data_IF_893948690393
#
_entry.id   IF_893948690393
#
_cell.length_a   1.000
_cell.length_b   1.000
_cell.length_c   1.000
_cell.angle_alpha   90.00
_cell.angle_beta   90.00
_cell.angle_gamma   90.00
#
_symmetry.space_group_name_H-M   'P 1'
#
loop_
_entity.id
_entity.type
_entity.pdbx_description
1 polymer ?
#
# COMPACT_ATOMS: atom_id res chain seq x y z
N UNK A 1 8.29 18.27 -15.59
CA UNK A 1 9.52 17.89 -15.35
C UNK A 1 10.25 18.03 -13.67
N UNK A 2 10.43 17.04 -13.09
CA UNK A 2 10.74 17.37 -11.70
C UNK A 2 12.08 18.06 -11.74
N UNK A 3 12.14 19.04 -10.77
CA UNK A 3 13.16 19.78 -11.27
C UNK A 3 14.14 18.91 -10.20
N UNK A 4 15.50 17.88 -10.87
CA UNK A 4 16.77 17.39 -10.18
C UNK A 4 17.11 17.82 -8.83
N UNK A 5 16.79 17.42 -7.84
CA UNK A 5 16.97 17.92 -6.58
C UNK A 5 18.31 17.96 -6.25
N UNK A 6 18.94 18.77 -5.93
CA UNK A 6 21.00 18.87 -5.38
C UNK A 6 20.41 17.98 -4.20
N UNK A 7 20.99 17.09 -4.15
CA UNK A 7 20.77 15.78 -3.35
C UNK A 7 22.52 16.29 -2.46
N UNK A 8 21.93 16.88 -1.11
CA UNK A 8 22.75 16.90 0.06
C UNK A 8 23.16 15.60 0.76
N UNK A 9 22.35 14.75 0.28
CA UNK A 9 22.67 13.26 1.36
C UNK A 9 23.17 12.33 0.50
N UNK A 10 23.80 12.15 -0.51
CA UNK A 10 24.65 10.79 -0.93
C UNK A 10 23.46 10.42 -1.58
N UNK A 11 21.55 10.19 -1.87
CA UNK A 11 21.00 9.88 -3.10
C UNK A 11 20.51 8.72 -2.01
N UNK A 12 20.31 8.67 -1.03
CA UNK A 12 19.63 7.92 0.08
C UNK A 12 18.04 7.97 0.35
N UNK A 13 17.49 6.99 -0.30
CA UNK A 13 15.62 6.74 -0.43
C UNK A 13 15.18 6.23 1.40
N UNK A 14 14.86 6.64 1.73
CA UNK A 14 14.33 5.79 3.35
C UNK A 14 12.74 5.69 2.87
N UNK A 15 12.01 4.43 3.23
CA UNK A 15 10.33 4.23 2.87
C UNK A 15 9.94 3.45 3.70
N UNK A 16 9.29 3.79 4.82
CA UNK A 16 8.53 3.02 5.93
C UNK A 16 7.51 2.39 5.26
N UNK A 17 7.18 1.34 6.26
CA UNK A 17 5.79 1.03 5.91
C UNK A 17 4.51 1.78 6.97
N UNK A 18 3.54 1.73 6.69
CA UNK A 18 2.79 2.97 7.73
C UNK A 18 2.27 2.03 9.04
N UNK A 19 1.14 0.95 9.15
CA UNK A 19 0.56 0.29 9.99
C UNK A 19 1.52 -0.24 10.85
N UNK A 20 1.67 -0.20 11.90
CA UNK A 20 2.59 -0.85 13.14
C UNK A 20 4.11 -0.77 12.89
N UNK A 21 4.34 0.33 11.93
CA UNK A 21 5.52 0.90 12.02
C UNK A 21 5.94 2.31 12.01
N UNK A 22 5.31 3.26 10.80
CA UNK A 22 5.57 4.65 11.27
C UNK A 22 4.18 5.04 12.21
N UNK A 23 3.08 4.65 12.05
CA UNK A 23 2.15 5.01 12.43
C UNK A 23 1.92 4.39 14.27
N UNK A 24 1.28 5.17 15.26
CA UNK A 24 1.50 4.89 16.57
C UNK A 24 -0.20 4.39 16.19
N UNK A 25 -0.23 3.51 17.91
CA UNK A 25 -1.89 2.61 18.55
C UNK A 25 -2.44 3.33 18.12
N UNK A 26 -2.43 4.90 17.79
CA UNK A 26 -4.25 5.32 17.56
C UNK A 26 -4.13 5.42 15.64
N UNK A 27 -3.47 4.54 15.34
CA UNK A 27 -3.00 4.52 13.24
C UNK A 27 -3.09 6.03 13.42
N UNK A 28 -2.26 6.73 14.05
CA UNK A 28 -1.45 8.08 13.40
C UNK A 28 -0.31 8.24 13.07
N UNK A 29 0.23 8.98 12.50
CA UNK A 29 1.48 9.50 12.83
C UNK A 29 1.44 10.80 13.62
N UNK A 30 2.57 10.74 14.66
CA UNK A 30 2.81 11.29 15.75
C UNK A 30 2.70 12.69 15.34
N UNK A 31 2.35 13.48 15.88
CA UNK A 31 2.86 15.44 15.55
C UNK A 31 4.19 15.57 15.48
N UNK A 32 5.23 14.95 16.12
CA UNK A 32 6.86 14.30 16.47
C UNK A 32 7.26 14.08 15.78
N UNK A 33 7.03 12.87 14.74
CA UNK A 33 6.95 12.07 13.58
C UNK A 33 7.25 13.08 12.35
N UNK A 34 5.82 14.04 12.28
CA UNK A 34 4.97 14.65 11.48
C UNK A 34 6.13 15.57 11.08
N UNK A 35 6.75 16.37 12.20
CA UNK A 35 7.27 17.19 11.89
C UNK A 35 9.07 16.99 11.78
N UNK A 36 9.84 15.91 12.56
CA UNK A 36 10.79 16.13 12.16
C UNK A 36 10.94 14.57 10.76
N UNK A 37 10.14 14.44 9.93
CA UNK A 37 9.95 13.98 8.91
C UNK A 37 9.69 14.69 7.96
N UNK A 38 9.03 16.49 8.33
CA UNK A 38 8.80 17.67 7.34
C UNK A 38 9.67 17.89 7.30
N UNK A 39 10.53 18.06 8.34
CA UNK A 39 11.73 19.31 8.51
C UNK A 39 12.94 18.35 7.90
N UNK A 40 13.37 17.10 7.81
CA UNK A 40 14.12 16.18 6.91
C UNK A 40 13.79 16.55 5.62
N UNK A 41 12.85 16.01 5.38
CA UNK A 41 12.09 16.80 3.57
C UNK A 41 12.73 17.54 3.50
N UNK A 42 12.58 18.81 3.90
CA UNK A 42 12.77 19.99 3.54
C UNK A 42 14.31 19.87 3.47
N UNK A 43 14.86 19.49 4.40
CA UNK A 43 16.27 19.55 3.91
C UNK A 43 17.44 18.60 2.90
N UNK A 44 16.26 18.57 2.42
CA UNK A 44 16.21 17.41 0.76
C UNK A 44 16.81 15.80 1.11
N UNK A 45 16.16 15.28 2.43
CA UNK A 45 15.94 13.68 1.89
C UNK A 45 14.92 13.38 1.54
N UNK A 46 15.55 12.16 0.97
CA UNK A 46 14.14 11.46 0.41
C UNK A 46 13.50 10.33 1.16
N UNK A 47 12.47 10.97 1.63
CA UNK A 47 11.31 9.48 2.80
C UNK A 47 10.35 9.77 2.17
N UNK A 48 9.67 8.01 1.76
CA UNK A 48 8.40 8.07 1.45
C UNK A 48 7.84 7.06 2.49
N UNK A 49 6.40 6.59 1.99
CA UNK A 49 6.41 5.06 2.82
C UNK A 49 5.70 4.17 1.69
N UNK A 50 5.51 2.95 2.38
CA UNK A 50 5.07 1.60 0.79
C UNK A 50 4.00 1.03 1.75
N UNK A 51 2.91 0.66 1.21
CA UNK A 51 2.02 0.49 2.14
C UNK A 51 0.83 -0.49 1.65
N UNK A 52 -0.24 -0.87 2.08
CA UNK A 52 -0.97 -1.67 1.13
C UNK A 52 -2.37 -0.82 0.99
N UNK A 53 -2.37 0.42 1.86
CA UNK A 53 -3.11 1.05 1.76
C UNK A 53 -3.35 2.08 0.15
N UNK A 54 -4.86 2.25 -0.57
CA UNK A 54 -5.11 2.97 -1.55
C UNK A 54 -4.93 4.77 -1.06
N UNK A 55 -4.84 5.70 -2.06
CA UNK A 55 -4.50 6.53 -1.77
C UNK A 55 -5.50 7.14 -0.72
N UNK A 56 -6.42 7.46 -1.08
CA UNK A 56 -7.75 7.53 -0.12
C UNK A 56 -7.54 7.38 1.25
N UNK A 57 -7.15 6.67 1.67
CA UNK A 57 -6.52 5.96 3.09
C UNK A 57 -4.90 6.45 3.19
N UNK A 58 -4.00 6.84 2.67
CA UNK A 58 -3.00 7.51 3.17
C UNK A 58 -2.88 8.86 2.65
N UNK A 59 -3.33 9.78 1.89
CA UNK A 59 -3.42 11.16 2.20
C UNK A 59 -3.98 11.85 3.70
N UNK A 60 -5.07 11.58 4.37
CA UNK A 60 -5.41 11.94 5.58
C UNK A 60 -3.96 11.56 6.70
N UNK A 61 -3.69 10.26 6.47
CA UNK A 61 -2.32 10.17 7.76
C UNK A 61 -1.58 10.88 7.46
N UNK A 62 -1.06 11.09 5.84
CA UNK A 62 0.33 12.24 5.90
C UNK A 62 -0.02 12.95 5.99
N UNK A 63 -0.97 14.08 5.86
CA UNK A 63 -1.66 15.44 5.61
C UNK A 63 -0.80 16.16 6.30
N UNK A 64 -0.47 16.21 7.48
CA UNK A 64 0.68 16.81 8.51
C UNK A 64 2.00 16.33 8.18
N UNK A 65 2.15 15.49 7.31
CA UNK A 65 3.90 15.35 7.16
C UNK A 65 4.17 15.66 5.61
N UNK A 66 5.36 16.31 5.33
CA UNK A 66 5.34 16.86 4.06
C UNK A 66 6.11 15.58 3.43
N UNK A 67 5.85 15.29 2.48
CA UNK A 67 6.56 14.50 1.58
C UNK A 67 6.55 14.39 0.34
N UNK A 68 7.34 14.46 -0.39
CA UNK A 68 7.88 14.95 -1.71
C UNK A 68 7.78 13.78 -2.86
N UNK A 69 8.95 12.72 -2.30
CA UNK A 69 8.77 11.51 -3.13
C UNK A 69 7.59 10.34 -2.98
N UNK A 70 6.97 10.29 -4.37
CA UNK A 70 5.21 9.31 -4.92
C UNK A 70 5.59 8.11 -3.42
N UNK A 71 4.52 8.28 -3.15
CA UNK A 71 4.43 6.23 -2.14
C UNK A 71 4.03 5.65 -2.76
N UNK A 72 4.67 4.69 -2.58
CA UNK A 72 4.17 2.93 -2.72
C UNK A 72 2.65 2.77 -2.23
N UNK A 73 1.91 2.57 -3.20
CA UNK A 73 0.34 2.43 -2.40
C UNK A 73 0.13 0.68 -3.14
N UNK A 74 -1.09 0.38 -2.33
CA UNK A 74 -1.72 -1.00 -2.57
C UNK A 74 -0.73 -1.79 -3.04
N UNK A 75 0.10 -1.86 -2.03
CA UNK A 75 1.57 -3.63 -2.03
C UNK A 75 1.93 -3.21 -2.94
N UNK A 76 2.12 -1.96 -3.73
CA UNK A 76 3.23 -2.05 -5.28
C UNK A 76 2.93 -1.96 -6.52
N UNK A 77 1.22 -1.80 -6.49
CA UNK A 77 0.21 -1.58 -7.85
C UNK A 77 0.20 -0.48 -8.46
N UNK A 78 0.56 0.69 -7.28
CA UNK A 78 0.87 2.10 -7.86
C UNK A 78 2.31 2.92 -6.94
N UNK A 79 2.35 3.85 -7.62
CA UNK A 79 3.49 5.33 -7.40
C UNK A 79 2.42 5.99 -7.00
N UNK A 80 1.89 6.78 -5.80
CA UNK A 80 0.98 7.97 -5.42
C UNK A 80 1.66 9.33 -5.37
N UNK A 81 1.70 10.34 -6.33
CA UNK A 81 2.05 11.28 -5.87
C UNK A 81 1.27 12.63 -5.48
N UNK A 82 1.64 12.72 -3.84
CA UNK A 82 1.14 13.49 -2.91
C UNK A 82 0.17 15.09 -3.65
N UNK A 83 1.88 15.69 -4.45
CA UNK A 83 1.49 17.11 -4.87
C UNK A 83 0.93 17.21 -6.03
N UNK A 84 1.28 16.60 -6.78
CA UNK A 84 0.18 16.43 -7.96
C UNK A 84 -1.23 15.27 -8.26
N UNK A 85 -1.67 15.05 -6.64
CA UNK A 85 -2.65 14.36 -6.28
C UNK A 85 -3.62 12.88 -7.47
N UNK A 86 -2.35 12.45 -8.08
CA UNK A 86 -2.79 11.40 -9.09
C UNK A 86 -1.27 10.28 -8.97
N UNK A 87 -1.91 9.23 -9.20
CA UNK A 87 -0.56 7.97 -9.48
C UNK A 87 0.05 8.43 -10.84
N UNK A 88 1.44 8.51 -9.91
CA UNK A 88 2.89 8.81 -11.35
C UNK A 88 2.93 7.66 -11.79
N UNK A 89 2.34 5.98 -11.54
CA UNK A 89 2.90 4.82 -12.24
C UNK A 89 1.57 3.98 -11.36
N UNK A 90 1.18 3.33 -12.53
CA UNK A 90 -0.37 2.35 -11.85
C UNK A 90 0.28 0.73 -12.96
N UNK A 91 0.26 -0.01 -11.84
CA UNK A 91 -0.28 -1.40 -12.86
C UNK A 91 -1.24 -2.10 -12.84
N UNK A 92 -1.72 -2.20 -14.03
CA UNK A 92 -3.11 -2.82 -14.96
C UNK A 92 -3.00 -4.05 -14.75
N UNK A 93 -4.28 -5.28 -14.09
CA UNK A 93 -4.63 -6.11 -14.78
C UNK A 93 -4.67 -6.38 -16.03
N UNK A 94 -4.82 -7.65 -16.66
CA UNK A 94 -4.86 -8.07 -18.12
C UNK A 94 -6.31 -7.81 -17.97
N UNK A 95 -7.06 -7.33 -18.90
CA UNK A 95 -8.79 -7.53 -19.16
C UNK A 95 -9.47 -8.98 -19.30
N UNK A 96 -8.99 -9.66 -19.54
CA UNK A 96 -9.17 -11.37 -19.70
C UNK A 96 -8.56 -12.00 -18.48
N UNK A 97 -7.96 -11.73 -17.36
CA UNK A 97 -7.03 -12.46 -15.89
C UNK A 97 -8.28 -11.07 -15.10
N UNK A 98 -8.47 -10.43 -15.50
CA UNK A 98 -9.54 -9.76 -14.43
C UNK A 98 -11.15 -10.22 -14.94
N UNK A 99 -11.05 -10.47 -15.78
CA UNK A 99 -12.86 -10.99 -16.06
C UNK A 99 -12.80 -12.73 -15.75
N UNK A 100 -11.34 -13.29 -15.47
CA UNK A 100 -11.65 -14.80 -15.16
C UNK A 100 -11.29 -14.77 -13.84
N UNK A 101 -11.19 -13.86 -13.21
CA UNK A 101 -11.01 -13.36 -11.82
C UNK A 101 -11.95 -13.37 -11.00
N UNK A 102 -12.89 -12.51 -11.40
CA UNK A 102 -13.98 -12.31 -11.17
C UNK A 102 -15.75 -13.08 -11.38
N UNK A 103 -15.40 -13.51 -12.66
CA UNK A 103 -15.85 -14.96 -12.79
C UNK A 103 -15.82 -16.33 -11.70
N UNK A 104 -14.19 -16.51 -11.45
CA UNK A 104 -14.16 -17.33 -10.41
C UNK A 104 -14.30 -16.65 -8.65
N UNK A 105 -14.42 -15.48 -8.33
CA UNK A 105 -14.83 -15.13 -7.56
C UNK A 105 -16.65 -15.25 -7.35
N UNK A 106 -17.72 -15.06 -8.51
CA UNK A 106 -18.19 -15.43 -8.28
C UNK A 106 -19.49 -16.66 -8.43
N UNK A 107 -18.24 -17.39 -8.83
CA UNK A 107 -18.56 -18.86 -8.84
C UNK A 107 -18.71 -19.21 -7.58
N UNK A 108 -17.63 -18.75 -6.63
CA UNK A 108 -17.07 -19.67 -5.35
C UNK A 108 -18.07 -18.67 -4.15
N UNK A 109 -19.33 -17.87 -4.66
CA UNK A 109 -20.35 -17.22 -3.74
C UNK A 109 -19.47 -16.35 -3.17
N UNK A 110 -18.69 -15.50 -3.49
CA UNK A 110 -17.73 -14.31 -2.95
C UNK A 110 -18.55 -13.11 -3.83
N UNK A 111 -18.45 -11.82 -3.06
CA UNK A 111 -18.81 -11.23 -3.57
C UNK A 111 -17.92 -9.35 -3.91
N UNK A 112 -17.07 -9.94 -5.00
CA UNK A 112 -15.97 -9.21 -5.69
C UNK A 112 -16.65 -7.76 -6.16
N UNK A 113 -15.04 -6.72 -5.79
CA UNK A 113 -15.60 -5.29 -5.64
C UNK A 113 -14.22 -4.98 -7.20
N UNK A 114 -14.67 -4.70 -8.21
CA UNK A 114 -13.56 -3.96 -8.99
C UNK A 114 -13.30 -2.81 -9.04
N UNK A 115 -11.44 -2.63 -8.68
CA UNK A 115 -11.20 -1.54 -8.32
C UNK A 115 -10.73 -0.97 -9.99
N UNK A 116 -10.95 0.03 -10.43
CA UNK A 116 -11.06 0.94 -11.83
C UNK A 116 -9.84 2.28 -11.00
N UNK A 117 -8.75 2.66 -12.44
CA UNK A 117 -8.62 3.63 -12.17
C UNK A 117 -8.87 4.88 -13.18
N UNK A 118 -9.51 5.77 -12.75
CA UNK A 118 -9.94 6.84 -13.29
C UNK A 118 -8.58 7.30 -14.91
N UNK A 119 -8.84 7.62 -16.06
CA UNK A 119 -8.30 8.19 -17.11
C UNK A 119 -6.84 9.01 -16.47
N UNK A 120 -7.73 10.18 -15.41
CA UNK A 120 -6.67 11.28 -15.37
C UNK A 120 -5.47 10.61 -14.13
N UNK A 121 -5.75 9.69 -13.41
CA UNK A 121 -5.00 9.05 -12.41
C UNK A 121 -5.37 9.80 -11.23
N UNK A 122 -6.46 10.34 -10.99
CA UNK A 122 -6.68 10.94 -10.16
C UNK A 122 -7.15 10.12 -8.61
N UNK A 123 -7.80 9.35 -9.00
CA UNK A 123 -8.87 8.97 -7.83
C UNK A 123 -9.04 7.06 -8.51
N UNK A 124 -9.52 6.10 -7.37
CA UNK A 124 -10.45 4.87 -7.93
C UNK A 124 -11.66 4.80 -8.01
N UNK A 125 -12.34 4.28 -8.53
CA UNK A 125 -13.58 3.76 -8.94
C UNK A 125 -13.79 2.34 -8.04
N UNK A 126 -14.63 2.11 -7.21
CA UNK A 126 -14.78 1.00 -7.22
C UNK A 126 -16.44 0.49 -6.82
N UNK A 127 -16.27 -0.67 -7.80
CA UNK A 127 -17.38 -1.21 -8.41
C UNK A 127 -17.69 -2.63 -7.68
N UNK A 128 -19.08 -2.42 -7.75
CA UNK A 128 -19.90 -3.96 -7.25
C UNK A 128 -21.20 -3.82 -7.17
N UNK A 129 -21.99 -5.06 -7.25
CA UNK A 129 -22.92 -5.45 -6.96
C UNK A 129 -23.71 -5.74 -5.38
N UNK A 130 -24.25 -5.16 -4.41
CA UNK A 130 -24.71 -5.28 -3.28
C UNK A 130 -25.91 -6.33 -3.43
N UNK A 131 -26.81 -7.24 -4.48
CA UNK A 131 -27.40 -7.79 -4.60
C UNK A 131 -27.09 -9.25 -3.68
N UNK A 132 -27.31 -9.69 -2.57
CA UNK A 132 -27.30 -10.75 -2.09
C UNK A 132 -25.96 -10.60 -0.74
N UNK A 133 -25.58 -8.89 -0.63
CA UNK A 133 -24.62 -8.94 0.07
C UNK A 133 -24.61 -8.99 1.71
N UNK A 134 -23.65 -9.88 1.97
CA UNK A 134 -24.22 -9.92 3.60
C UNK A 134 -23.80 -8.20 4.41
N UNK A 135 -24.51 -8.18 5.60
CA UNK A 135 -24.40 -6.72 6.26
C UNK A 135 -22.52 -6.34 6.35
N UNK A 136 -22.30 -7.39 6.82
CA UNK A 136 -20.91 -7.12 7.16
C UNK A 136 -19.50 -6.76 6.04
N UNK A 137 -19.36 -7.25 4.97
CA UNK A 137 -19.28 -7.25 3.91
C UNK A 137 -19.85 -5.44 2.93
N UNK A 138 -21.19 -5.36 3.43
CA UNK A 138 -21.63 -3.92 2.37
C UNK A 138 -21.15 -3.28 3.82
N UNK A 139 -20.82 -3.15 5.07
CA UNK A 139 -20.62 -2.33 5.94
C UNK A 139 -19.15 -1.73 5.69
N UNK A 140 -18.14 -3.08 4.71
CA UNK A 140 -16.79 -2.29 4.72
C UNK A 140 -16.69 -1.41 3.33
N UNK A 141 -17.85 -1.78 2.48
CA UNK A 141 -17.89 -0.38 1.40
C UNK A 141 -18.44 0.93 2.29
N UNK A 142 -19.89 0.89 3.11
CA UNK A 142 -20.40 2.29 3.92
C UNK A 142 -19.05 2.78 4.10
N UNK A 143 -18.59 2.18 4.93
CA UNK A 143 -17.21 3.00 5.26
C UNK A 143 -16.26 3.62 5.30
N UNK A 144 -16.20 3.30 3.81
CA UNK A 144 -15.08 3.84 2.34
C UNK A 144 -15.75 4.81 1.50
N UNK A 145 -17.20 5.20 1.31
CA UNK A 145 -17.93 5.76 0.73
C UNK A 145 -17.68 6.96 0.77
N UNK A 146 -17.35 7.69 1.75
CA UNK A 146 -17.04 9.15 1.49
C UNK A 146 -15.75 9.39 1.70
N UNK A 147 -14.98 8.45 1.40
CA UNK A 147 -13.54 8.60 0.99
C UNK A 147 -13.32 9.59 -0.14
N UNK A 148 -12.03 10.86 -0.20
CA UNK A 148 -12.38 11.81 -0.98
C UNK A 148 -11.66 11.18 -2.46
N UNK A 149 -10.55 9.76 -2.49
CA UNK A 149 -9.92 9.34 -3.80
C UNK A 149 -10.90 7.98 -4.24
N UNK A 150 -11.97 7.83 -3.63
CA UNK A 150 -12.07 6.56 -3.71
C UNK A 150 -14.21 6.56 -4.07
N UNK A 151 -14.13 6.34 -4.78
CA UNK A 151 -15.77 6.38 -5.46
C UNK A 151 -16.22 5.05 -5.58
N UNK A 152 -17.61 4.90 -4.58
CA UNK A 152 -18.45 3.48 -5.20
C UNK A 152 -19.21 3.48 -5.96
N UNK A 153 -19.38 3.05 -7.07
CA UNK A 153 -20.55 2.52 -7.88
C UNK A 153 -20.85 1.74 -8.12
N UNK A 154 -22.10 1.59 -8.05
CA UNK A 154 -23.19 0.11 -8.03
C UNK A 154 -22.95 -0.42 -9.38
N UNK A 155 -23.14 -1.66 -9.89
CA UNK A 155 -23.06 -2.32 -11.11
C UNK A 155 -24.17 -3.59 -10.77
N UNK A 156 -24.88 -3.95 -11.48
CA UNK A 156 -24.98 -5.30 -11.91
C UNK A 156 -24.27 -6.24 -12.66
N UNK A 157 -23.06 -5.88 -13.32
CA UNK A 157 -22.56 -6.43 -13.89
C UNK A 157 -20.75 -6.29 -13.53
N UNK A 158 -20.01 -6.93 -12.12
CA UNK A 158 -19.03 -6.98 -12.55
C UNK A 158 -17.96 -7.34 -13.09
N UNK A 159 -18.42 -8.40 -13.47
CA UNK A 159 -17.25 -9.06 -14.91
C UNK A 159 -16.97 -8.23 -16.12
N UNK A 160 -18.19 -7.62 -16.70
CA UNK A 160 -17.61 -6.50 -17.93
C UNK A 160 -17.41 -5.43 -17.12
N UNK A 161 -17.21 -4.86 -15.84
CA UNK A 161 -16.87 -3.70 -15.25
C UNK A 161 -15.19 -4.20 -15.25
N UNK A 162 -14.94 -5.35 -15.01
CA UNK A 162 -13.13 -5.80 -14.68
C UNK A 162 -12.54 -6.44 -15.85
N UNK A 163 -13.50 -6.32 -17.22
CA UNK A 163 -13.29 -6.93 -18.42
C UNK A 163 -13.20 -5.52 -19.33
N UNK A 164 -13.80 -4.31 -19.38
CA UNK A 164 -13.51 -3.30 -19.81
C UNK A 164 -13.26 -1.81 -19.38
N UNK A 165 -12.32 -1.97 -18.41
CA UNK A 165 -11.49 -0.72 -17.99
C UNK A 165 -9.92 -0.91 -17.31
N UNK A 166 -9.15 0.06 -16.82
CA UNK A 166 -8.54 -0.07 -16.51
C UNK A 166 -7.95 -0.77 -14.74
N UNK A 167 -8.27 -2.21 -15.02
CA UNK A 167 -8.72 -2.93 -13.73
C UNK A 167 -7.42 -2.66 -13.16
N UNK A 168 -7.30 -2.19 -11.91
CA UNK A 168 -6.08 -2.53 -10.60
C UNK A 168 -6.33 -3.38 -9.84
N UNK A 169 -7.20 -3.86 -9.30
CA UNK A 169 -7.47 -4.93 -8.34
C UNK A 169 -8.78 -5.26 -7.99
N UNK A 170 -8.70 -6.42 -8.33
CA UNK A 170 -10.09 -7.46 -7.87
C UNK A 170 -9.82 -7.74 -6.18
N UNK A 171 -10.66 -7.37 -5.26
CA UNK A 171 -10.70 -7.74 -3.82
C UNK A 171 -12.12 -7.89 -3.78
N UNK A 172 -12.27 -9.34 -3.26
CA UNK A 172 -13.75 -10.14 -2.85
C UNK A 172 -13.45 -10.87 -1.17
N UNK A 173 -14.52 -10.54 -1.19
CA UNK A 173 -14.95 -10.69 0.21
C UNK A 173 -16.15 -12.17 0.64
N UNK A 174 -15.40 -12.69 1.68
CA UNK A 174 -16.94 -14.14 1.89
C UNK A 174 -16.23 -14.67 2.77
N UNK A 175 -16.52 -15.92 3.48
CA UNK A 175 -16.24 -17.04 4.05
C UNK A 175 -14.37 -17.30 4.06
N UNK A 176 -14.07 -17.38 5.36
CA UNK A 176 -12.41 -18.00 5.14
C UNK A 176 -12.78 -19.20 4.18
N UNK A 177 -13.11 -19.77 4.02
CA UNK A 177 -13.52 -21.79 3.16
C UNK A 177 -13.54 -21.36 1.65
N UNK A 178 -14.27 -20.38 1.34
CA UNK A 178 -14.46 -20.04 -0.07
C UNK A 178 -13.53 -18.73 -0.46
N UNK A 179 -12.81 -18.17 0.30
CA UNK A 179 -11.74 -17.20 0.23
C UNK A 179 -10.60 -17.87 -0.18
N UNK A 180 -10.06 -19.04 0.68
CA UNK A 180 -8.94 -19.75 0.39
C UNK A 180 -9.67 -20.48 -0.42
N UNK A 181 -10.29 -21.15 -1.32
CA UNK A 181 -10.45 -21.66 -2.47
C UNK A 181 -10.42 -20.97 -3.70
N UNK A 182 -10.54 -19.65 -3.28
CA UNK A 182 -10.03 -18.97 -4.65
C UNK A 182 -8.50 -18.83 -4.41
N UNK A 183 -7.95 -18.62 -3.33
CA UNK A 183 -6.26 -18.41 -3.22
C UNK A 183 -5.94 -19.39 -3.80
N UNK A 184 -6.54 -20.43 -3.73
CA UNK A 184 -5.91 -22.26 -4.08
C UNK A 184 -5.95 -22.16 -5.80
N UNK A 185 -6.88 -21.80 -6.00
CA UNK A 185 -7.52 -22.08 -7.73
C UNK A 185 -6.48 -20.91 -8.05
N UNK A 186 -6.36 -19.93 -7.91
CA UNK A 186 -5.03 -18.44 -7.96
C UNK A 186 -3.81 -18.73 -7.81
N UNK A 187 -3.60 -19.17 -7.07
CA UNK A 187 -1.89 -19.24 -7.01
C UNK A 187 -0.72 -20.20 -7.72
N UNK A 188 -0.18 -19.60 -8.15
CA UNK A 188 0.59 -19.91 -9.03
C UNK A 188 0.67 -19.47 -10.27
N UNK A 189 -0.36 -18.63 -10.73
CA UNK A 189 -0.62 -18.24 -11.90
C UNK A 189 0.18 -17.02 -12.06
N UNK A 190 1.53 -16.99 -12.79
CA UNK A 190 2.88 -15.98 -12.70
C UNK A 190 2.13 -14.64 -13.31
N UNK A 191 0.76 -14.18 -13.62
CA UNK A 191 0.07 -13.55 -14.67
C UNK A 191 -0.40 -12.59 -13.50
N UNK A 192 -0.95 -13.23 -11.88
CA UNK A 192 -1.65 -12.69 -11.05
C UNK A 192 -0.63 -12.77 -9.87
N UNK A 193 -0.76 -11.16 -9.17
CA UNK A 193 -0.41 -11.56 -7.59
C UNK A 193 -1.64 -11.42 -6.52
N UNK A 194 -2.12 -12.21 -5.49
CA UNK A 194 -2.84 -12.95 -4.68
C UNK A 194 -2.62 -12.90 -3.54
N UNK A 195 -3.25 -11.99 -2.63
CA UNK A 195 -2.78 -11.92 -1.41
C UNK A 195 -4.33 -12.37 -0.63
N UNK A 196 -4.38 -13.09 0.98
CA UNK A 196 -5.43 -13.36 1.77
C UNK A 196 -4.94 -12.42 2.95
N UNK A 197 -6.05 -11.81 3.70
CA UNK A 197 -6.10 -11.99 5.06
C UNK A 197 -7.66 -11.49 5.26
N UNK A 198 -7.30 -11.57 6.83
CA UNK A 198 -8.68 -11.39 7.61
C UNK A 198 -8.66 -10.08 8.44
N UNK A 199 -9.37 -9.19 8.59
CA UNK A 199 -9.44 -7.77 9.90
C UNK A 199 -10.33 -8.03 10.65
N UNK A 200 -9.83 -7.95 11.64
CA UNK A 200 -10.51 -7.43 13.21
C UNK A 200 -11.56 -6.61 13.22
N UNK A 201 -11.67 -5.51 12.40
CA UNK A 201 -12.89 -4.92 12.50
C UNK A 201 -13.85 -5.84 11.38
N UNK A 202 -13.88 -6.60 10.39
CA UNK A 202 -15.07 -6.92 10.20
C UNK A 202 -14.78 -8.92 10.21
N UNK A 203 -15.42 -9.21 11.86
CA UNK A 203 -15.50 -10.52 12.07
C UNK A 203 -15.76 -11.43 11.30
N UNK A 204 -15.42 -12.42 10.87
CA UNK A 204 -16.02 -13.67 10.23
C UNK A 204 -15.97 -13.23 8.74
N UNK A 205 -15.50 -11.91 8.10
CA UNK A 205 -14.83 -11.53 6.72
C UNK A 205 -13.73 -12.02 6.55
N UNK A 206 -13.36 -12.85 5.33
CA UNK A 206 -11.89 -13.14 5.19
C UNK A 206 -11.97 -11.80 3.72
N UNK A 207 -11.01 -11.59 3.02
CA UNK A 207 -10.53 -10.94 2.37
C UNK A 207 -9.56 -11.61 1.14
N UNK A 208 -9.89 -11.56 0.17
CA UNK A 208 -8.79 -11.99 -1.68
C UNK A 208 -8.72 -10.36 -1.95
N UNK A 209 -7.01 -10.36 -2.23
CA UNK A 209 -6.96 -9.47 -3.16
C UNK A 209 -5.74 -9.85 -4.51
N UNK A 210 -6.41 -9.66 -5.63
CA UNK A 210 -5.56 -10.51 -6.66
C UNK A 210 -5.71 -8.80 -7.64
N UNK A 211 -4.31 -8.71 -7.70
CA UNK A 211 -3.54 -7.79 -8.68
C UNK A 211 -3.25 -8.56 -10.12
N UNK A 212 -2.68 -7.66 -11.04
CA UNK A 212 -1.99 -7.75 -11.92
C UNK A 212 -0.60 -8.74 -11.39
N UNK A 213 0.21 -8.74 -12.46
CA UNK A 213 1.25 -9.79 -11.99
C UNK A 213 2.47 -9.04 -11.61
N UNK A 214 3.41 -9.75 -10.36
CA UNK A 214 4.57 -8.44 -9.67
C UNK A 214 3.71 -7.75 -9.02
N UNK A 215 3.22 -7.24 -8.61
CA UNK A 215 2.90 -6.50 -7.32
C UNK A 215 3.21 -7.06 -5.62
N UNK A 216 4.02 -6.36 -5.67
CA UNK A 216 4.49 -6.21 -3.73
C UNK A 216 5.52 -5.07 -3.64
N UNK A 217 5.49 -4.82 -2.66
CA UNK A 217 6.15 -3.77 -2.12
C UNK A 217 7.99 -3.61 -3.13
N UNK A 218 8.38 -4.29 -3.15
CA UNK A 218 9.93 -4.31 -3.72
C UNK A 218 9.80 -4.03 -5.08
N UNK A 219 8.87 -4.56 -6.24
CA UNK A 219 8.54 -3.66 -7.17
C UNK A 219 7.88 -2.11 -7.08
N UNK A 220 7.33 -2.07 -6.13
CA UNK A 220 7.21 -0.38 -6.24
C UNK A 220 8.76 0.14 -5.82
N UNK A 221 9.37 0.00 -4.99
CA UNK A 221 10.23 0.12 -4.48
C UNK A 221 11.37 0.48 -5.53
N UNK A 222 11.48 -0.83 -6.32
CA UNK A 222 12.66 -0.86 -7.67
C UNK A 222 12.52 0.28 -8.60
N UNK A 223 10.84 0.91 -9.04
CA UNK A 223 10.65 1.43 -9.65
C UNK A 223 10.75 3.05 -9.29
N UNK A 224 10.34 2.98 -7.73
CA UNK A 224 11.01 4.09 -7.43
C UNK A 224 12.32 4.38 -6.87
N UNK A 225 12.98 3.85 -6.69
CA UNK A 225 14.59 4.17 -6.62
C UNK A 225 14.92 4.61 -8.11
N UNK A 226 14.48 3.51 -9.20
CA UNK A 226 14.65 4.23 -10.51
C UNK A 226 14.52 5.74 -11.01
N UNK A 227 13.17 5.92 -10.25
CA UNK A 227 12.60 7.48 -10.54
C UNK A 227 13.06 8.47 -9.64
N UNK A 228 13.57 8.31 -8.51
CA UNK A 228 14.48 9.32 -7.65
C UNK A 228 15.97 9.21 -8.12
N UNK A 229 16.14 8.44 -8.67
CA UNK A 229 17.58 8.04 -8.97
C UNK A 229 18.30 7.90 -7.42
N UNK A 230 18.25 7.22 -6.57
CA UNK A 230 18.62 7.03 -5.45
C UNK A 230 19.65 5.86 -5.84
N UNK A 231 20.73 6.04 -4.89
CA UNK A 231 21.90 5.29 -4.95
C UNK A 231 21.54 4.13 -3.93
N UNK A 232 21.06 4.11 -2.84
CA UNK A 232 20.54 3.41 -1.29
C UNK A 232 19.64 3.60 -1.22
N UNK A 233 18.87 2.62 -0.73
CA UNK A 233 17.22 2.23 0.13
C UNK A 233 17.23 2.01 1.54
N UNK A 234 16.75 2.04 2.29
CA UNK A 234 16.77 1.77 4.01
C UNK A 234 15.55 2.07 3.47
N UNK A 235 14.99 0.70 4.31
CA UNK A 235 13.36 0.71 4.20
C UNK A 235 12.96 0.02 6.02
N UNK A 236 11.81 0.40 6.73
CA UNK A 236 11.17 -0.28 7.78
C UNK A 236 10.26 -0.25 7.54
N UNK A 237 10.10 -1.89 8.72
CA UNK A 237 8.54 -2.63 8.54
C UNK A 237 8.58 -3.25 9.94
N UNK A 238 7.18 -4.15 10.23
CA UNK A 238 6.78 -4.62 11.11
C UNK A 238 6.56 -6.06 10.70
N UNK A 239 5.54 -6.24 9.50
CA UNK A 239 4.73 -7.13 9.02
C UNK A 239 5.58 -8.16 7.75
N UNK A 240 4.87 -9.11 7.48
CA UNK A 240 4.81 -10.25 6.67
C UNK A 240 5.19 -9.86 5.40
N UNK A 241 4.06 -8.56 4.53
CA UNK A 241 3.84 -7.74 3.55
C UNK A 241 5.69 -7.03 3.06
N UNK A 242 5.98 -6.62 4.23
CA UNK A 242 7.86 -5.98 4.32
C UNK A 242 8.63 -6.76 4.19
N UNK A 243 8.64 -8.17 4.09
CA UNK A 243 9.76 -9.21 3.72
C UNK A 243 10.51 -9.00 2.75
N UNK A 244 9.51 -8.61 0.92
CA UNK A 244 9.37 -8.44 -0.46
C UNK A 244 10.69 -7.16 -0.19
N UNK A 245 10.28 -6.12 1.01
CA UNK A 245 11.02 -4.46 0.21
C UNK A 245 12.50 -4.81 1.22
N UNK A 246 12.43 -5.62 2.18
CA UNK A 246 13.52 -5.97 3.02
C UNK A 246 14.74 -6.39 1.94
N UNK A 247 14.10 -7.73 1.64
CA UNK A 247 15.00 -8.80 0.66
C UNK A 247 15.61 -7.72 -0.39
N UNK A 248 15.12 -6.34 -0.90
CA UNK A 248 15.41 -5.69 -1.94
C UNK A 248 16.59 -4.73 -1.11
N UNK A 249 16.73 -4.59 -0.44
CA UNK A 249 16.90 -3.02 0.66
C UNK A 249 18.10 -2.98 0.47
N UNK A 250 19.24 -2.03 0.34
CA UNK A 250 20.47 -1.62 1.23
C UNK A 250 20.88 -1.90 2.59
N UNK A 251 19.56 -1.83 3.13
CA UNK A 251 19.49 -1.66 4.41
C UNK A 251 18.11 -1.54 4.84
N UNK A 252 17.80 -3.02 5.95
CA UNK A 252 16.60 -3.53 6.65
C UNK A 252 16.53 -2.88 7.82
N UNK A 253 15.44 -2.38 8.44
CA UNK A 253 15.08 -2.11 9.86
C UNK A 253 13.42 -2.56 10.28
N UNK A 254 13.48 -3.42 11.49
CA UNK A 254 12.54 -3.31 11.76
C UNK A 254 12.43 -2.87 12.84
N UNK A 255 10.95 -2.72 13.53
CA UNK A 255 10.93 -1.87 14.50
C UNK A 255 10.52 -3.04 15.59
N UNK A 256 10.28 -2.36 17.18
CA UNK A 256 10.86 -3.37 18.07
C UNK A 256 9.54 -4.38 18.53
N UNK A 257 8.22 -3.82 18.10
CA UNK A 257 6.54 -4.93 17.98
C UNK A 257 6.71 -5.82 16.37
N UNK A 258 8.03 -5.68 15.47
CA UNK A 258 7.79 -6.18 14.24
C UNK A 258 7.74 -7.95 14.69
N UNK A 259 7.25 -8.25 13.90
CA UNK A 259 7.11 -9.80 13.69
C UNK A 259 8.61 -10.52 14.09
N UNK A 260 8.90 -11.67 14.51
CA UNK A 260 10.17 -12.42 15.08
C UNK A 260 10.76 -12.76 13.17
N UNK A 261 10.07 -13.00 12.40
CA UNK A 261 10.39 -13.03 11.26
C UNK A 261 10.84 -12.08 10.37
N UNK A 262 10.00 -10.50 10.62
CA UNK A 262 10.77 -9.77 10.19
C UNK A 262 12.31 -9.40 10.31
N UNK A 263 11.95 -9.30 11.95
CA UNK A 263 13.45 -8.85 12.82
C UNK A 263 14.50 -9.89 12.14
N UNK A 264 14.59 -11.18 12.35
CA UNK A 264 15.77 -11.99 11.82
C UNK A 264 16.14 -11.49 10.27
N UNK A 265 14.74 -10.97 9.49
CA UNK A 265 15.47 -10.64 8.45
C UNK A 265 15.97 -9.30 7.87
N UNK A 266 15.97 -8.39 8.87
CA UNK A 266 16.57 -7.03 9.17
C UNK A 266 18.32 -6.89 9.89
N UNK A 267 18.58 -6.11 8.69
CA UNK A 267 20.26 -5.63 9.84
C UNK A 267 20.20 -4.80 10.90
N UNK A 268 18.81 -4.10 11.07
CA UNK A 268 18.84 -3.36 12.92
C UNK A 268 17.26 -3.60 13.08
N UNK A 269 17.02 -3.71 14.58
CA UNK A 269 16.03 -3.17 15.28
C UNK A 269 16.14 -1.79 16.33
N UNK A 270 15.16 -1.30 15.62
CA UNK A 270 14.86 0.09 16.94
C UNK A 270 14.14 -0.22 17.38
N UNK A 271 13.65 1.14 18.68
CA UNK A 271 12.69 1.21 19.23
C UNK A 271 10.98 0.83 18.81
N UNK A 272 10.06 0.34 19.56
CA UNK A 272 8.82 0.87 18.95
C UNK A 272 8.20 1.72 18.24
N UNK A 273 7.15 1.67 17.34
CA UNK A 273 6.73 2.15 16.36
C UNK A 273 5.77 3.56 17.48
N UNK A 274 5.52 3.16 18.85
CA UNK A 274 5.08 4.77 19.53
C UNK A 274 5.84 5.34 19.83
N UNK A 275 7.15 5.22 19.84
CA UNK A 275 8.30 6.05 19.88
C UNK A 275 9.04 6.74 19.17
N UNK A 276 8.13 7.33 17.96
CA UNK A 276 8.91 8.09 16.96
C UNK A 276 10.14 7.07 16.32
N UNK A 277 10.18 5.88 16.57
CA UNK A 277 11.49 5.63 16.08
C UNK A 277 12.25 5.50 14.83
N UNK A 278 11.02 5.53 13.87
CA UNK A 278 11.12 5.61 12.56
C UNK A 278 12.07 6.88 12.30
N UNK A 279 11.28 7.90 12.33
CA UNK A 279 11.97 9.64 12.52
C UNK A 279 13.15 10.05 12.97
N UNK A 280 13.09 9.25 14.52
CA UNK A 280 14.71 9.82 14.92
C UNK A 280 15.74 8.76 14.46
N UNK A 281 15.24 7.58 13.83
CA UNK A 281 16.33 6.78 13.49
C UNK A 281 17.03 7.57 11.93
N UNK A 282 16.22 7.93 11.23
CA UNK A 282 16.68 8.76 10.12
C UNK A 282 17.39 10.07 10.35
N UNK A 283 16.90 11.03 11.42
CA UNK A 283 17.51 12.36 11.89
C UNK A 283 19.06 11.47 12.44
N UNK A 284 19.10 10.90 13.08
CA UNK A 284 20.58 10.36 13.02
C UNK A 284 21.39 9.66 12.32
N UNK A 285 20.42 9.14 11.49
CA UNK A 285 21.28 8.64 10.06
C UNK A 285 22.01 9.97 9.17
N UNK A 286 20.86 10.30 9.30
CA UNK A 286 21.58 11.88 8.43
C UNK A 286 22.09 13.27 9.23
N UNK A 287 22.73 12.91 10.07
CA UNK A 287 23.30 13.63 11.48
C UNK A 287 22.37 15.02 12.00
N UNK A 288 21.02 14.81 11.88
CA UNK A 288 20.30 15.81 11.99
C UNK A 288 20.10 15.88 13.90
N UNK A 289 21.40 15.71 14.74
CA UNK A 289 20.89 15.89 15.86
C UNK A 289 20.05 17.05 16.43
N UNK A 290 19.52 17.69 15.95
CA UNK A 290 19.49 18.71 16.76
C UNK A 290 18.03 18.69 16.47
N UNK A 291 17.47 17.62 15.87
CA UNK A 291 16.15 17.08 15.84
C UNK A 291 15.57 16.00 17.16
N UNK A 292 16.32 15.33 17.80
CA UNK A 292 16.14 14.30 17.92
C UNK A 292 15.55 14.77 20.08
#
# INVERSE_FOLDING_TARGET
MMKQCDTAHGGELFVTDLDGTLLGADSRVSPRSAAMLSELTRRGALITAATARTPATVEPLLADTEIHVPAVVMTGAGLWDHAARRFASLRLMDSADAKRVTELTLRLGLHPIVYRAEPDGSHLTFRFDPTGMPSEQYRFITDRANLELKRPVVTADPVGEAAEGPTVLILAMGSDDAVMAAVKALRGNPALSVSYYTDPVYPGVAFLEVFGPRVNKAEGLRELKRLTGAERLTVFGDSFNDLSMMNVADRAVAVENALPEVKAAADTVIGPNTDDSVALFIARELGHTDLL
#
